data_IF_981990552334
#
_entry.id   IF_981990552334
#
_cell.length_a   1.000
_cell.length_b   1.000
_cell.length_c   1.000
_cell.angle_alpha   90.00
_cell.angle_beta   90.00
_cell.angle_gamma   90.00
#
_symmetry.space_group_name_H-M   'P 1'
#
loop_
_entity.id
_entity.type
_entity.pdbx_description
1 polymer ?
#
# COMPACT_ATOMS: atom_id res chain seq x y z
N UNK A 1 -2.56 7.84 -6.20
CA UNK A 1 -1.58 7.80 -7.70
C UNK A 1 -2.79 7.69 -8.74
N UNK A 2 -2.70 8.27 -10.41
CA UNK A 2 -3.42 7.98 -11.05
C UNK A 2 -2.98 6.82 -11.76
N UNK A 3 -3.84 5.84 -11.77
CA UNK A 3 -3.57 4.19 -12.55
C UNK A 3 -3.29 4.78 -13.90
N UNK A 4 -2.35 4.26 -14.83
CA UNK A 4 -2.15 4.07 -16.00
C UNK A 4 -2.07 3.14 -16.88
N UNK A 5 -2.27 2.96 -18.14
CA UNK A 5 -1.70 1.88 -18.97
C UNK A 5 -0.72 0.53 -18.68
N UNK A 6 0.12 0.91 -18.04
CA UNK A 6 1.15 -0.16 -17.62
C UNK A 6 0.69 -0.74 -16.68
N UNK A 7 -0.28 -0.22 -15.37
CA UNK A 7 -0.46 -0.77 -14.66
C UNK A 7 -1.87 -1.69 -14.76
N UNK A 8 -2.29 -1.58 -15.84
CA UNK A 8 -3.25 -2.55 -15.90
C UNK A 8 -3.39 -3.37 -17.41
N UNK A 9 -3.86 -4.63 -16.98
CA UNK A 9 -4.11 -5.49 -18.44
C UNK A 9 -5.10 -4.77 -19.25
N UNK A 10 -4.91 -5.99 -20.76
CA UNK A 10 -5.35 -5.29 -22.01
C UNK A 10 -7.23 -5.26 -21.94
N UNK A 11 -7.83 -5.35 -20.68
CA UNK A 11 -8.54 -4.96 -20.02
C UNK A 11 -9.08 -3.63 -19.75
N UNK A 12 -7.92 -3.13 -19.27
CA UNK A 12 -8.04 -2.19 -18.28
C UNK A 12 -8.13 -1.88 -17.26
N UNK A 13 -8.18 -2.99 -16.75
CA UNK A 13 -8.44 -3.51 -14.96
C UNK A 13 -6.79 -3.57 -14.67
N UNK A 14 -6.85 -2.73 -13.54
CA UNK A 14 -5.28 -2.63 -12.52
C UNK A 14 -4.87 -3.88 -12.50
N UNK A 15 -3.68 -4.37 -12.73
CA UNK A 15 -3.76 -5.49 -12.03
C UNK A 15 -2.90 -5.80 -10.32
N UNK A 16 -3.03 -7.04 -10.05
CA UNK A 16 -3.24 -6.58 -8.35
C UNK A 16 -2.11 -7.05 -7.65
N UNK A 17 -0.71 -7.24 -8.68
CA UNK A 17 0.55 -6.90 -8.19
C UNK A 17 1.19 -5.28 -8.56
N UNK A 18 0.09 -4.56 -8.91
CA UNK A 18 0.19 -2.62 -8.61
C UNK A 18 -0.27 -2.21 -7.71
N UNK A 19 -1.37 -3.22 -7.33
CA UNK A 19 -2.31 -2.80 -5.79
C UNK A 19 -1.31 -3.01 -5.16
N UNK A 20 -0.67 -4.22 -5.16
CA UNK A 20 0.27 -5.05 -3.80
C UNK A 20 1.34 -4.04 -3.75
N UNK A 21 2.12 -3.84 -4.58
CA UNK A 21 2.94 -2.53 -4.60
C UNK A 21 2.64 -1.09 -4.10
N UNK A 22 1.62 -0.76 -4.39
CA UNK A 22 1.54 0.35 -3.58
C UNK A 22 1.11 -0.01 -2.07
N UNK A 23 0.82 -0.92 -1.91
CA UNK A 23 0.24 -1.38 0.00
C UNK A 23 1.53 -1.53 0.56
N UNK A 24 2.54 -2.44 -0.58
CA UNK A 24 3.63 -2.59 -0.05
C UNK A 24 5.07 -1.30 0.63
N UNK A 25 4.42 -0.32 -0.51
CA UNK A 25 5.50 1.24 -0.51
C UNK A 25 4.95 2.23 0.88
N UNK A 26 3.70 1.72 0.65
CA UNK A 26 2.82 3.00 1.74
C UNK A 26 3.26 2.00 3.34
N UNK A 27 3.12 0.62 3.56
CA UNK A 27 3.86 0.14 4.65
C UNK A 27 5.48 0.02 4.87
N UNK A 28 5.67 0.36 3.82
CA UNK A 28 7.30 0.34 4.45
C UNK A 28 7.50 1.72 4.45
N UNK A 29 7.35 2.78 3.89
CA UNK A 29 7.45 4.36 4.66
C UNK A 29 6.62 4.56 5.51
N UNK A 30 5.77 4.10 6.32
CA UNK A 30 4.84 4.59 7.81
C UNK A 30 6.11 4.01 8.68
N UNK A 31 6.13 2.61 8.32
CA UNK A 31 6.95 1.17 9.84
C UNK A 31 8.23 2.29 9.67
N UNK A 32 8.81 2.03 8.49
CA UNK A 32 10.00 2.74 8.77
C UNK A 32 10.56 4.22 9.48
N UNK A 33 9.61 5.29 9.20
CA UNK A 33 9.40 6.76 9.82
C UNK A 33 9.09 5.86 11.52
N UNK A 34 8.22 5.30 11.53
CA UNK A 34 7.65 5.00 13.14
C UNK A 34 9.08 4.46 13.86
N UNK A 35 9.76 3.48 13.09
CA UNK A 35 10.85 2.45 13.89
C UNK A 35 12.52 4.04 14.12
N UNK A 36 12.22 5.12 13.13
CA UNK A 36 13.05 5.83 13.33
C UNK A 36 12.77 7.16 14.06
N UNK A 37 11.62 6.91 14.64
CA UNK A 37 10.85 8.37 15.70
C UNK A 37 11.55 8.33 17.18
N UNK A 38 12.63 7.78 17.26
CA UNK A 38 13.04 7.65 18.54
C UNK A 38 14.85 7.71 18.17
N UNK A 39 15.36 8.23 19.04
CA UNK A 39 16.95 8.29 18.64
C UNK A 39 17.44 7.15 19.00
N UNK A 40 17.67 6.05 18.14
CA UNK A 40 18.16 5.10 17.85
C UNK A 40 19.25 4.63 16.76
N UNK A 41 19.60 3.96 16.31
CA UNK A 41 20.40 3.28 15.74
C UNK A 41 19.44 3.34 14.66
N UNK A 42 19.66 3.97 12.67
CA UNK A 42 19.09 4.05 12.10
C UNK A 42 18.58 2.57 11.61
N UNK A 43 16.95 2.57 10.87
CA UNK A 43 16.90 1.39 10.37
C UNK A 43 16.30 1.23 9.20
N UNK A 44 15.82 0.75 8.41
CA UNK A 44 14.72 0.56 7.26
C UNK A 44 13.81 -0.44 7.83
N UNK A 45 12.48 -0.82 7.66
CA UNK A 45 11.71 -1.82 7.40
C UNK A 45 11.70 -2.57 6.21
N UNK A 46 11.84 -3.59 6.59
CA UNK A 46 11.58 -4.87 5.37
C UNK A 46 10.44 -5.43 5.93
N UNK A 47 9.56 -5.44 4.32
CA UNK A 47 8.39 -6.25 4.66
C UNK A 47 8.47 -8.07 5.03
N UNK A 48 8.03 -8.08 6.27
CA UNK A 48 8.70 -9.79 6.31
C UNK A 48 7.06 -10.84 6.05
N UNK A 49 6.15 -10.21 6.30
CA UNK A 49 4.71 -10.79 5.75
C UNK A 49 3.50 -9.91 5.12
N UNK A 50 3.14 -10.65 4.62
CA UNK A 50 1.34 -9.76 3.87
C UNK A 50 0.41 -10.85 4.83
N UNK A 51 -0.24 -10.83 5.48
CA UNK A 51 -1.40 -11.86 6.06
C UNK A 51 -2.67 -11.63 5.12
N UNK A 52 -4.02 -11.42 5.06
CA UNK A 52 -4.80 -11.52 4.28
C UNK A 52 -5.21 -10.36 3.30
N UNK A 53 -5.15 -10.10 2.06
CA UNK A 53 -5.81 -9.54 1.04
C UNK A 53 -6.76 -9.73 0.20
N UNK A 54 -7.84 -8.67 0.05
CA UNK A 54 -9.13 -8.65 -0.52
C UNK A 54 -8.98 -7.93 -1.50
N UNK A 55 -9.45 -8.32 -2.90
CA UNK A 55 -9.58 -7.60 -3.92
C UNK A 55 -11.38 -7.00 -3.94
N UNK A 56 -12.12 -6.53 -3.59
CA UNK A 56 -13.52 -6.35 -3.60
C UNK A 56 -13.93 -5.34 -4.27
N UNK A 57 -13.47 -4.73 -5.23
CA UNK A 57 -14.28 -4.43 -6.66
C UNK A 57 -12.90 -3.91 -7.39
N UNK A 58 -12.93 -4.04 -8.59
CA UNK A 58 -12.00 -3.56 -9.85
C UNK A 58 -11.56 -2.19 -9.42
N UNK A 59 -10.21 -1.84 -10.12
CA UNK A 59 -10.24 -0.57 -9.98
C UNK A 59 -9.24 -0.61 -11.81
N UNK A 60 -9.59 0.66 -12.30
CA UNK A 60 -9.81 0.46 -14.08
C UNK A 60 -8.45 1.79 -14.05
N UNK A 61 -8.19 1.87 -15.54
CA UNK A 61 -7.00 2.67 -15.97
C UNK A 61 -7.78 4.28 -16.10
N UNK A 62 -7.17 5.27 -15.25
CA UNK A 62 -7.64 6.36 -15.32
C UNK A 62 -8.13 7.04 -14.08
N UNK A 63 -8.72 5.63 -13.03
CA UNK A 63 -8.62 6.05 -11.83
C UNK A 63 -8.10 6.73 -10.72
N UNK A 64 -7.98 7.18 -9.62
CA UNK A 64 -7.25 7.48 -8.52
C UNK A 64 -7.14 6.51 -7.88
N UNK A 65 -5.94 5.77 -7.35
CA UNK A 65 -5.98 4.69 -6.14
C UNK A 65 -5.49 5.68 -4.88
N UNK A 66 -5.84 5.59 -3.79
CA UNK A 66 -5.95 6.27 -3.07
C UNK A 66 -5.34 5.07 -1.57
N UNK A 67 -4.63 5.31 -1.40
CA UNK A 67 -3.63 4.39 -0.28
C UNK A 67 -3.55 5.18 1.05
N UNK A 68 -4.71 4.35 1.77
CA UNK A 68 -4.08 5.19 3.54
C UNK A 68 -3.86 3.38 4.06
N UNK A 69 -2.65 4.26 4.70
CA UNK A 69 -1.91 3.14 5.72
C UNK A 69 -2.21 3.39 7.35
N UNK A 70 -1.94 2.60 8.31
CA UNK A 70 -1.61 2.95 10.07
C UNK A 70 -1.54 2.28 10.89
N UNK A 71 -0.54 2.51 11.79
CA UNK A 71 0.13 1.14 12.17
C UNK A 71 -1.22 0.83 13.44
N UNK A 72 -1.66 -0.40 13.51
CA UNK A 72 -2.35 -1.40 14.21
C UNK A 72 -1.47 -1.55 15.64
N UNK A 73 -0.68 -2.18 15.67
CA UNK A 73 0.02 -2.69 16.32
C UNK A 73 1.84 -2.99 16.25
N UNK A 74 2.52 -3.11 17.44
CA UNK A 74 3.96 -3.32 17.38
C UNK A 74 4.34 -3.93 18.43
N UNK A 75 5.03 -5.00 17.92
CA UNK A 75 5.82 -5.65 18.77
C UNK A 75 7.45 -5.64 19.25
N UNK A 76 8.31 -5.98 19.90
CA UNK A 76 9.85 -5.51 20.04
C UNK A 76 10.31 -5.29 19.04
N UNK A 77 10.03 -6.50 17.99
CA UNK A 77 10.78 -6.29 16.24
C UNK A 77 9.85 -6.62 15.18
N UNK A 78 8.72 -6.21 15.41
CA UNK A 78 7.54 -6.15 14.41
C UNK A 78 6.71 -5.13 14.50
N UNK A 79 6.13 -4.70 13.23
CA UNK A 79 5.24 -3.56 13.10
C UNK A 79 3.96 -3.79 12.04
N UNK A 80 3.19 -4.04 12.63
CA UNK A 80 2.01 -4.71 11.95
C UNK A 80 1.05 -3.44 11.37
N UNK A 81 0.95 -3.17 9.83
CA UNK A 81 0.29 -1.81 9.25
C UNK A 81 -0.92 -1.88 8.84
N UNK A 82 -1.78 -1.58 8.82
CA UNK A 82 -2.95 -1.80 8.13
C UNK A 82 -3.04 -0.72 6.69
N UNK A 83 -3.93 -1.44 5.63
CA UNK A 83 -3.64 -0.84 4.61
C UNK A 83 -4.99 -0.90 3.86
N UNK A 84 -5.67 0.61 3.08
CA UNK A 84 -6.78 0.11 2.72
C UNK A 84 -6.26 1.09 1.21
N UNK A 85 -6.90 0.50 0.12
CA UNK A 85 -6.75 1.05 -1.10
C UNK A 85 -8.34 1.20 -1.89
N UNK A 86 -8.43 2.55 -1.76
CA UNK A 86 -9.74 3.18 -2.74
C UNK A 86 -9.55 3.51 -3.87
N UNK A 87 -10.16 2.79 -5.14
CA UNK A 87 -10.34 3.62 -6.10
C UNK A 87 -11.46 4.96 -6.34
N UNK A 88 -10.53 5.96 -6.85
CA UNK A 88 -11.51 6.68 -7.30
C UNK A 88 -11.44 7.32 -8.66
N UNK A 89 -13.07 7.47 -8.87
CA UNK A 89 -13.52 8.07 -10.58
C UNK A 89 -12.97 9.55 -10.42
N UNK A 90 -12.61 10.24 -10.92
CA UNK A 90 -11.64 11.48 -11.17
C UNK A 90 -13.29 12.09 -12.26
N UNK A 91 -14.34 11.29 -12.81
CA UNK A 91 -15.42 11.75 -13.45
C UNK A 91 -16.54 12.01 -13.17
N UNK A 92 -16.45 11.59 -11.75
CA UNK A 92 -17.82 11.25 -11.08
C UNK A 92 -17.62 11.28 -9.26
#
# INVERSE_FOLDING_TARGET
>A
RIMRPDDANIAGNVHGGTILKMIEEAGAIISTRHCNSQSGEKCVAALARVERTDFLSPMSIGEVGHVSAEISYTSKHSVEVQVNVMAENILT
#
